data_IF_326008574299
#
_entry.id   IF_326008574299
#
_cell.length_a   1.000
_cell.length_b   1.000
_cell.length_c   1.000
_cell.angle_alpha   90.00
_cell.angle_beta   90.00
_cell.angle_gamma   90.00
#
_symmetry.space_group_name_H-M   'P 1'
#
loop_
_entity.id
_entity.type
_entity.pdbx_description
1 polymer ?
#
# COMPACT_ATOMS: atom_id res chain seq x y z
N UNK A 1 19.42 2.46 21.04
CA UNK A 1 18.60 1.83 19.57
C UNK A 1 17.18 2.74 18.97
N UNK A 2 18.33 3.20 17.51
CA UNK A 2 16.86 4.09 17.11
C UNK A 2 15.74 2.73 16.90
N UNK A 3 14.84 3.55 17.29
CA UNK A 3 13.57 2.49 17.21
C UNK A 3 13.20 2.51 15.44
N UNK A 4 13.68 1.58 14.66
CA UNK A 4 13.08 1.05 13.32
C UNK A 4 11.69 2.03 12.98
N UNK A 5 10.79 3.11 12.83
CA UNK A 5 9.80 3.41 12.51
C UNK A 5 9.20 2.56 10.87
N UNK A 6 8.69 1.46 11.70
CA UNK A 6 8.48 0.80 10.61
C UNK A 6 6.95 1.25 9.53
N UNK A 7 7.23 1.53 8.55
CA UNK A 7 6.96 2.37 7.24
C UNK A 7 5.76 1.47 6.22
N UNK A 8 4.49 1.32 6.46
CA UNK A 8 3.69 0.90 6.20
C UNK A 8 2.55 1.29 4.66
N UNK A 9 2.07 1.25 3.94
CA UNK A 9 1.49 1.24 2.58
C UNK A 9 0.46 0.39 2.22
N UNK A 10 -0.50 0.91 1.78
CA UNK A 10 -1.92 0.00 1.71
C UNK A 10 -2.27 0.01 0.12
N UNK A 11 -3.14 -1.39 -0.31
CA UNK A 11 -3.33 -0.93 -1.43
C UNK A 11 -4.02 -2.48 -1.63
N UNK A 12 -4.75 -2.23 -3.11
CA UNK A 12 -5.58 -3.25 -3.03
C UNK A 12 -5.13 -4.64 -3.71
N UNK A 13 -5.90 -5.65 -3.04
CA UNK A 13 -5.22 -7.09 -3.45
C UNK A 13 -5.48 -7.25 -4.93
N UNK A 14 -5.90 -7.12 -5.56
CA UNK A 14 -6.64 -7.14 -7.16
C UNK A 14 -5.78 -6.63 -7.93
N UNK A 15 -4.87 -5.97 -7.28
CA UNK A 15 -3.08 -6.00 -8.45
C UNK A 15 -2.13 -6.39 -8.30
N UNK A 16 -2.59 -7.84 -6.89
CA UNK A 16 -1.78 -8.77 -7.26
C UNK A 16 -1.58 -9.61 -8.58
N UNK A 17 -2.98 -9.61 -9.27
CA UNK A 17 -3.10 -10.35 -10.64
C UNK A 17 -2.11 -10.04 -11.48
N UNK A 18 -2.05 -8.44 -11.67
CA UNK A 18 -0.66 -7.71 -12.60
C UNK A 18 0.46 -8.61 -12.42
N UNK A 19 0.79 -8.86 -11.18
CA UNK A 19 2.12 -9.79 -11.12
C UNK A 19 2.39 -11.10 -11.60
N UNK A 20 1.24 -11.63 -12.44
CA UNK A 20 0.82 -12.91 -13.04
C UNK A 20 1.42 -12.81 -14.69
N UNK A 21 1.27 -11.79 -15.06
CA UNK A 21 1.85 -11.10 -16.30
C UNK A 21 3.09 -10.55 -16.46
N UNK A 22 3.10 -9.34 -15.84
CA UNK A 22 4.49 -9.22 -15.56
C UNK A 22 4.83 -8.51 -13.78
N UNK A 23 5.63 -10.02 -13.66
CA UNK A 23 5.99 -9.66 -11.94
C UNK A 23 6.83 -8.01 -11.66
N UNK A 24 7.16 -7.73 -12.64
CA UNK A 24 7.90 -6.38 -11.84
C UNK A 24 7.05 -4.85 -12.48
N UNK A 25 6.51 -5.11 -13.04
CA UNK A 25 5.38 -4.12 -13.47
C UNK A 25 4.06 -3.98 -12.29
N UNK A 26 3.80 -5.23 -12.09
CA UNK A 26 2.80 -5.76 -10.75
C UNK A 26 3.18 -5.18 -9.61
N UNK A 27 4.70 -5.35 -9.50
CA UNK A 27 5.26 -4.73 -7.99
C UNK A 27 5.14 -3.65 -8.00
N UNK A 28 5.69 -3.06 -9.22
CA UNK A 28 5.40 -0.87 -9.35
C UNK A 28 4.14 -0.66 -9.36
N UNK A 29 3.25 -1.04 -9.99
CA UNK A 29 2.01 -0.52 -9.79
C UNK A 29 1.65 -0.34 -8.24
N UNK A 30 1.65 -1.45 -7.53
CA UNK A 30 1.79 -1.73 -6.04
C UNK A 30 1.91 -1.04 -5.20
N UNK A 31 3.51 -0.76 -5.46
CA UNK A 31 4.58 0.51 -4.53
C UNK A 31 3.53 1.96 -5.10
N UNK A 32 3.65 2.54 -6.05
CA UNK A 32 2.94 3.31 -7.12
C UNK A 32 1.75 4.07 -6.24
N UNK A 33 0.84 2.92 -5.89
CA UNK A 33 -0.75 2.69 -5.35
C UNK A 33 -0.33 3.16 -4.08
N UNK A 34 0.07 2.30 -3.45
CA UNK A 34 0.71 2.39 -1.68
C UNK A 34 0.85 3.90 -1.32
N UNK A 35 1.87 4.21 -2.12
CA UNK A 35 3.10 5.33 -1.92
C UNK A 35 1.84 6.92 -2.42
N UNK A 36 1.31 7.01 -3.34
CA UNK A 36 -0.01 7.88 -3.68
C UNK A 36 -0.87 7.78 -2.34
N UNK A 37 -1.12 6.72 -1.90
CA UNK A 37 -2.33 6.51 -1.20
C UNK A 37 -1.71 6.81 0.44
N UNK A 38 -0.59 6.95 0.37
CA UNK A 38 0.03 7.18 1.60
C UNK A 38 0.33 8.57 1.59
N UNK A 39 0.92 9.41 0.59
CA UNK A 39 1.09 10.86 0.28
C UNK A 39 -0.16 11.32 0.60
N UNK A 40 -1.83 10.89 -0.12
CA UNK A 40 -3.09 11.85 -0.02
C UNK A 40 -3.51 11.68 1.16
N UNK A 41 -2.91 10.96 2.30
CA UNK A 41 -3.48 11.20 4.07
C UNK A 41 -2.64 11.85 4.53
N UNK A 42 -1.70 12.42 3.94
CA UNK A 42 -0.56 13.59 4.69
C UNK A 42 -1.70 14.98 4.96
N UNK A 43 -1.71 15.32 6.02
CA UNK A 43 -1.69 16.78 6.38
C UNK A 43 -0.80 17.67 6.04
N UNK A 44 -0.95 18.73 5.20
CA UNK A 44 -0.66 19.71 4.93
C UNK A 44 -1.34 20.86 4.88
N UNK A 45 -0.02 22.23 4.93
CA UNK A 45 -0.35 23.97 5.38
C UNK A 45 0.08 24.06 4.02
N UNK A 46 -1.03 25.17 3.19
CA UNK A 46 -0.81 25.78 2.20
C UNK A 46 1.01 26.80 2.23
N UNK A 47 0.78 27.50 3.40
CA UNK A 47 2.02 28.00 3.47
C UNK A 47 3.68 26.74 2.58
N UNK A 48 3.47 25.50 3.92
CA UNK A 48 4.66 24.68 3.19
C UNK A 48 4.52 24.19 1.67
N UNK A 49 3.14 23.91 1.96
CA UNK A 49 3.15 23.29 -0.23
C UNK A 49 3.88 24.31 -0.78
N UNK A 50 3.62 25.91 -0.36
CA UNK A 50 4.42 27.17 -1.89
C UNK A 50 5.70 27.17 -1.30
N UNK A 51 6.35 27.25 -0.24
CA UNK A 51 7.46 27.05 0.45
C UNK A 51 8.40 26.01 -0.25
N UNK A 52 7.50 25.02 -0.21
CA UNK A 52 8.45 23.65 -1.08
C UNK A 52 8.28 23.24 -2.44
N UNK A 53 7.60 24.08 -3.19
CA UNK A 53 7.68 24.15 -4.55
C UNK A 53 8.66 25.34 -5.10
N UNK A 54 8.40 26.58 -4.72
CA UNK A 54 10.00 27.49 -4.61
C UNK A 54 11.16 26.89 -4.31
N UNK A 55 11.11 26.51 -3.18
CA UNK A 55 12.89 25.87 -3.11
C UNK A 55 13.13 24.69 -3.87
N UNK A 56 12.09 23.87 -4.47
CA UNK A 56 12.59 22.82 -5.69
C UNK A 56 12.42 23.41 -6.77
N UNK A 57 12.13 24.42 -7.32
CA UNK A 57 12.33 25.23 -8.58
C UNK A 57 13.31 25.68 -8.25
N UNK A 58 14.01 26.68 -7.04
CA UNK A 58 15.38 27.31 -7.04
C UNK A 58 16.09 25.81 -7.56
N UNK A 59 16.00 24.27 -6.86
CA UNK A 59 17.06 23.86 -6.58
C UNK A 59 17.46 22.64 -8.07
N UNK A 60 15.97 22.82 -8.96
CA UNK A 60 16.14 21.82 -10.31
C UNK A 60 15.11 22.77 -11.68
N UNK A 61 15.86 23.67 -12.26
CA UNK A 61 15.67 23.98 -13.17
C UNK A 61 14.73 23.48 -14.10
N UNK A 62 14.65 22.26 -14.40
CA UNK A 62 14.36 21.27 -15.58
C UNK A 62 12.95 20.91 -15.23
N UNK A 63 12.35 20.53 -14.31
CA UNK A 63 10.98 19.82 -13.87
C UNK A 63 9.68 20.22 -14.10
N UNK A 64 9.05 19.80 -13.94
CA UNK A 64 7.03 19.97 -13.71
C UNK A 64 7.12 21.86 -13.08
N UNK A 65 7.70 21.90 -11.99
CA UNK A 65 8.15 23.45 -11.56
C UNK A 65 8.51 24.24 -12.48
N UNK A 66 8.73 24.13 -14.13
CA UNK A 66 9.15 24.86 -14.89
C UNK A 66 7.52 25.18 -15.52
N UNK A 67 6.97 24.05 -15.65
CA UNK A 67 5.23 24.51 -15.97
C UNK A 67 4.18 24.79 -15.14
N UNK A 68 3.91 24.76 -13.59
CA UNK A 68 3.68 25.43 -12.91
C UNK A 68 4.01 26.91 -12.95
N UNK A 69 5.47 26.93 -12.60
CA UNK A 69 5.78 28.24 -12.81
C UNK A 69 5.28 29.27 -13.66
N UNK A 70 5.85 28.80 -14.92
CA UNK A 70 5.09 29.30 -16.29
C UNK A 70 3.60 29.42 -16.05
N UNK A 71 3.28 28.65 -15.45
CA UNK A 71 1.51 29.16 -15.70
C UNK A 71 0.86 30.05 -14.59
N UNK A 72 1.51 29.69 -13.44
CA UNK A 72 1.30 31.37 -11.99
C UNK A 72 1.97 32.01 -12.68
N UNK A 73 2.88 32.32 -13.99
CA UNK A 73 3.08 33.39 -14.51
C UNK A 73 2.14 34.11 -15.66
N UNK A 74 1.59 33.27 -15.70
CA UNK A 74 0.43 33.48 -17.00
C UNK A 74 -1.00 33.78 -16.57
N UNK A 75 -0.98 33.55 -15.28
CA UNK A 75 -1.95 33.78 -14.43
C UNK A 75 -2.03 35.60 -14.06
N UNK A 76 -0.47 36.17 -14.04
CA UNK A 76 0.16 37.16 -13.53
C UNK A 76 0.78 37.87 -14.11
N UNK A 77 0.45 38.29 -15.23
CA UNK A 77 1.75 39.44 -15.82
C UNK A 77 2.79 39.85 -15.60
N UNK A 78 3.37 38.76 -15.19
CA UNK A 78 5.15 38.39 -14.47
C UNK A 78 5.75 39.72 -13.25
N UNK A 79 4.56 40.20 -12.91
CA UNK A 79 5.25 41.28 -11.79
C UNK A 79 5.96 40.42 -10.73
N UNK A 80 5.26 38.96 -10.20
CA UNK A 80 5.81 37.97 -8.85
C UNK A 80 6.80 37.62 -8.74
N UNK A 81 8.26 37.65 -9.67
CA UNK A 81 9.26 36.54 -9.57
C UNK A 81 10.00 38.08 -9.95
N UNK A 82 10.86 38.39 -9.58
CA UNK A 82 12.04 38.79 -10.18
C UNK A 82 13.24 38.10 -10.48
N UNK A 83 13.16 38.17 -12.05
CA UNK A 83 13.43 37.52 -12.66
C UNK A 83 15.11 38.64 -13.43
N UNK A 84 15.92 37.98 -13.41
CA UNK A 84 17.47 39.02 -13.92
C UNK A 84 16.78 39.10 -15.20
N UNK A 85 17.56 40.41 -15.78
CA UNK A 85 17.11 40.57 -17.56
C UNK A 85 17.82 39.54 -18.62
N UNK A 86 17.97 38.52 -18.05
CA UNK A 86 18.16 36.76 -18.46
C UNK A 86 16.96 35.74 -18.68
N UNK A 87 15.98 36.16 -17.68
CA UNK A 87 15.07 35.60 -17.31
C UNK A 87 15.51 34.03 -16.23
N UNK A 88 16.51 34.74 -15.37
CA UNK A 88 17.00 33.56 -14.65
C UNK A 88 16.89 33.98 -13.05
N UNK A 89 16.64 33.61 -11.92
CA UNK A 89 16.52 34.04 -10.93
C UNK A 89 17.81 34.79 -10.02
N UNK A 90 17.41 35.46 -9.80
CA UNK A 90 18.70 36.11 -8.79
C UNK A 90 18.96 35.79 -7.60
N UNK A 91 20.20 34.92 -7.91
CA UNK A 91 21.02 34.22 -6.57
C UNK A 91 21.04 35.45 -5.13
N UNK A 92 20.04 34.29 -3.96
CA UNK A 92 20.09 34.70 -2.87
C UNK A 92 19.02 35.29 -2.47
N UNK A 93 17.87 35.64 -3.26
CA UNK A 93 16.98 36.95 -2.88
C UNK A 93 15.57 36.09 -2.94
N UNK A 94 15.46 35.00 -1.91
CA UNK A 94 13.94 34.51 -2.24
C UNK A 94 13.39 35.24 -2.23
N UNK A 95 12.22 35.83 -2.97
CA UNK A 95 11.02 36.15 -3.40
C UNK A 95 9.95 36.50 -2.52
N UNK A 96 9.87 35.51 -1.68
CA UNK A 96 9.35 35.80 -0.24
C UNK A 96 9.68 35.78 1.02
N UNK A 97 10.56 36.51 0.89
CA UNK A 97 10.91 37.34 2.12
C UNK A 97 9.70 37.68 2.81
N UNK A 98 8.58 38.08 2.63
CA UNK A 98 7.50 38.72 3.12
C UNK A 98 6.46 37.98 3.06
N UNK A 99 5.75 37.96 3.66
CA UNK A 99 4.53 36.94 3.85
C UNK A 99 3.22 37.07 3.11
N UNK A 100 2.76 38.18 3.00
CA UNK A 100 1.77 39.27 1.80
C UNK A 100 2.24 38.27 0.43
N UNK A 101 3.60 38.13 0.03
CA UNK A 101 4.22 37.15 -1.09
C UNK A 101 3.34 36.45 -1.39
N UNK A 102 3.71 35.52 -0.37
CA UNK A 102 3.30 34.39 -0.13
C UNK A 102 1.69 33.98 0.11
N UNK A 103 1.05 35.05 1.03
CA UNK A 103 -0.49 34.98 1.00
C UNK A 103 -0.89 35.12 -0.94
N UNK A 104 -0.01 36.34 -1.52
CA UNK A 104 -0.66 36.66 -2.52
C UNK A 104 -0.84 35.30 -3.29
N UNK A 105 0.42 34.67 -3.90
CA UNK A 105 0.47 33.09 -4.23
C UNK A 105 -0.53 31.98 -4.25
N UNK A 106 -0.20 32.52 -2.77
CA UNK A 106 -1.59 31.26 -2.72
C UNK A 106 -3.04 31.56 -2.95
N UNK A 107 -3.64 32.90 -2.93
CA UNK A 107 -4.88 33.02 -3.58
C UNK A 107 -4.64 32.76 -4.93
N UNK A 108 -3.47 33.08 -5.52
CA UNK A 108 -3.42 32.88 -7.28
C UNK A 108 -3.72 31.24 -6.96
N UNK A 109 -3.13 30.60 -5.89
CA UNK A 109 -3.13 29.34 -7.02
C UNK A 109 -4.46 28.72 -6.29
N UNK A 110 -5.30 29.12 -5.58
CA UNK A 110 -6.76 28.97 -4.98
C UNK A 110 -7.92 29.04 -6.51
N UNK A 111 -7.60 30.27 -6.99
CA UNK A 111 -8.45 30.58 -8.15
C UNK A 111 -8.48 29.48 -9.27
N UNK A 112 -7.14 28.61 -9.16
CA UNK A 112 -6.98 27.89 -10.53
C UNK A 112 -7.06 26.06 -9.89
N UNK A 113 -8.15 25.27 -9.25
CA UNK A 113 -8.07 24.02 -9.19
C UNK A 113 -7.15 23.06 -9.65
N UNK A 114 -6.98 23.38 -10.87
CA UNK A 114 -6.00 22.26 -11.75
C UNK A 114 -4.62 22.48 -11.09
N UNK A 115 -4.08 23.80 -11.15
CA UNK A 115 -3.12 24.16 -10.39
C UNK A 115 -3.22 23.77 -8.90
N UNK A 116 -3.62 23.89 -7.77
CA UNK A 116 -3.80 23.73 -6.77
C UNK A 116 -4.04 22.13 -6.47
N UNK A 117 -4.35 21.53 -7.35
CA UNK A 117 -4.89 19.50 -7.04
C UNK A 117 -3.30 19.26 -7.43
N UNK A 118 -2.57 19.90 -8.32
CA UNK A 118 -1.42 19.61 -9.13
C UNK A 118 -0.26 19.88 -8.13
N UNK A 119 -0.11 20.88 -7.42
CA UNK A 119 0.95 21.34 -6.02
C UNK A 119 -0.16 20.92 -4.87
N UNK A 120 -0.69 20.63 -4.22
CA UNK A 120 -1.08 19.96 -3.65
C UNK A 120 -0.49 18.19 -3.17
N UNK A 121 -0.70 17.79 -4.23
CA UNK A 121 -0.41 16.25 -4.85
C UNK A 121 1.21 16.11 -5.14
N UNK A 122 1.53 16.98 -5.49
CA UNK A 122 3.42 16.77 -5.62
C UNK A 122 3.96 17.31 -4.53
N UNK A 123 3.68 18.41 -4.20
CA UNK A 123 3.98 18.14 -1.93
C UNK A 123 3.46 17.18 -1.39
N UNK A 124 2.81 16.67 -1.21
CA UNK A 124 2.09 15.46 -0.60
C UNK A 124 2.91 14.37 -1.04
N UNK A 125 3.03 13.88 -2.28
CA UNK A 125 4.10 13.05 -2.86
C UNK A 125 5.22 13.05 -2.20
N UNK A 126 6.20 14.23 -2.37
CA UNK A 126 7.72 14.67 -2.25
C UNK A 126 7.47 14.28 -0.39
N UNK A 127 7.06 15.07 0.41
CA UNK A 127 6.59 14.87 1.78
C UNK A 127 6.77 12.84 2.33
N UNK A 128 5.76 12.23 1.58
CA UNK A 128 5.91 11.02 1.48
C UNK A 128 7.12 10.07 1.15
N UNK A 129 7.81 10.35 0.51
CA UNK A 129 8.88 10.05 -0.61
C UNK A 129 10.20 10.14 0.46
N UNK A 130 10.53 11.48 1.15
CA UNK A 130 11.03 12.04 1.97
C UNK A 130 10.98 10.69 3.26
N UNK A 131 9.47 11.15 4.21
CA UNK A 131 9.16 10.25 4.98
C UNK A 131 9.65 8.64 5.27
N UNK A 132 9.34 7.91 3.94
CA UNK A 132 9.52 6.79 2.99
C UNK A 132 10.97 6.38 3.18
N UNK A 133 11.64 7.26 3.03
CA UNK A 133 13.14 7.46 2.46
C UNK A 133 12.94 6.97 1.12
N UNK A 134 12.58 7.08 0.54
CA UNK A 134 12.27 6.38 -0.96
C UNK A 134 12.37 7.00 -1.82
N UNK A 135 13.44 6.59 -2.83
CA UNK A 135 13.56 7.44 -4.18
C UNK A 135 13.34 6.41 -5.42
N UNK A 136 11.90 6.14 -5.78
CA UNK A 136 12.13 5.33 -6.67
C UNK A 136 11.97 5.44 -8.06
N UNK A 137 11.47 6.83 -8.40
CA UNK A 137 10.76 7.34 -10.08
C UNK A 137 10.40 8.33 -10.16
N UNK A 138 10.70 8.87 -10.99
CA UNK A 138 9.85 10.54 -11.10
C UNK A 138 8.34 10.50 -11.13
N UNK A 139 8.18 12.00 -10.67
CA UNK A 139 6.98 12.22 -10.27
C UNK A 139 6.09 11.37 -11.24
N UNK A 140 6.13 12.01 -12.58
CA UNK A 140 5.03 11.53 -13.46
C UNK A 140 4.93 9.95 -13.98
N UNK A 141 5.78 9.59 -13.42
CA UNK A 141 5.69 7.94 -13.92
C UNK A 141 4.97 7.13 -12.76
N UNK A 142 5.09 7.86 -11.40
CA UNK A 142 4.57 7.38 -10.49
C UNK A 142 3.54 7.63 -10.57
N UNK A 143 2.70 8.89 -10.62
CA UNK A 143 1.34 9.10 -11.18
C UNK A 143 0.65 8.33 -12.68
N UNK A 144 1.20 8.35 -13.49
CA UNK A 144 1.11 7.28 -14.10
C UNK A 144 0.82 5.93 -13.30
N UNK A 145 1.53 5.29 -13.07
CA UNK A 145 1.77 4.04 -12.49
C UNK A 145 0.10 4.05 -11.47
N UNK A 146 -0.22 4.71 -10.84
CA UNK A 146 -0.96 5.07 -9.87
C UNK A 146 -2.24 4.93 -10.40
N UNK A 147 -2.32 6.10 -11.24
CA UNK A 147 -3.67 5.39 -12.71
C UNK A 147 -3.95 4.64 -13.22
N UNK A 148 -3.47 3.88 -13.82
CA UNK A 148 -2.87 2.64 -13.86
C UNK A 148 -3.94 1.58 -12.62
N UNK A 149 -3.23 1.93 -11.55
CA UNK A 149 -3.61 0.87 -10.79
C UNK A 149 -5.16 0.79 -10.18
N UNK A 150 -5.32 2.45 -10.36
CA UNK A 150 -6.97 3.12 -9.56
C UNK A 150 -8.07 2.01 -10.91
N UNK A 151 -7.71 2.21 -11.85
CA UNK A 151 -8.57 1.78 -13.07
C UNK A 151 -8.93 0.52 -13.12
N UNK A 152 -7.47 -0.47 -12.70
CA UNK A 152 -7.33 -2.20 -12.34
C UNK A 152 -8.40 -2.14 -10.93
N UNK A 153 -8.24 -0.90 -9.82
CA UNK A 153 -9.29 -1.45 -8.56
C UNK A 153 -10.40 -0.88 -9.09
N UNK A 154 -10.93 -0.04 -9.49
CA UNK A 154 -12.13 0.63 -9.96
C UNK A 154 -13.30 -0.64 -10.69
N UNK A 155 -12.20 -1.00 -12.21
CA UNK A 155 -13.13 -2.54 -13.12
C UNK A 155 -13.12 -3.68 -11.58
N UNK A 156 -11.90 -3.94 -10.91
CA UNK A 156 -12.24 -4.88 -10.13
C UNK A 156 -13.47 -5.06 -9.25
N UNK A 157 -13.81 -3.86 -8.67
CA UNK A 157 -14.45 -3.64 -7.32
C UNK A 157 -15.66 -2.72 -7.87
N UNK A 158 -16.10 -2.76 -9.34
CA UNK A 158 -17.48 -2.73 -10.32
C UNK A 158 -18.19 -4.07 -10.08
N UNK A 159 -17.38 -5.16 -10.34
CA UNK A 159 -17.61 -6.50 -11.20
C UNK A 159 -17.92 -7.16 -9.76
N UNK A 160 -17.01 -6.81 -8.60
CA UNK A 160 -17.15 -8.04 -7.19
C UNK A 160 -17.39 -7.12 -5.88
N UNK A 161 -17.58 -6.02 -5.67
CA UNK A 161 -17.92 -5.12 -4.63
C UNK A 161 -16.42 -4.76 -4.28
N UNK A 162 -16.19 -4.12 -2.96
CA UNK A 162 -14.94 -3.40 -2.43
C UNK A 162 -14.09 -4.57 -1.99
N UNK A 163 -12.97 -4.38 -2.71
CA UNK A 163 -11.14 -4.94 -2.08
C UNK A 163 -10.83 -4.92 -1.42
N UNK A 164 -10.13 -6.15 -0.80
CA UNK A 164 -9.11 -5.65 0.44
C UNK A 164 -8.06 -4.96 0.40
N UNK A 165 -7.87 -4.23 1.26
CA UNK A 165 -6.57 -3.21 1.57
C UNK A 165 -5.20 -4.13 2.49
N UNK A 166 -4.75 -4.62 1.99
CA UNK A 166 -3.31 -5.22 2.42
C UNK A 166 -2.60 -4.02 2.93
N UNK A 167 -2.19 -4.15 4.08
CA UNK A 167 -1.75 -3.23 4.87
C UNK A 167 0.04 -3.79 4.90
N UNK A 168 1.45 -3.40 3.84
CA UNK A 168 2.64 -4.05 4.02
C UNK A 168 4.03 -3.11 4.76
N UNK A 169 5.16 -3.59 5.03
CA UNK A 169 5.92 -3.07 5.09
C UNK A 169 6.68 -2.79 3.62
N UNK A 170 6.64 -1.48 3.64
CA UNK A 170 7.62 -0.75 2.33
C UNK A 170 8.86 -1.92 2.37
N UNK A 171 9.67 -1.51 2.93
CA UNK A 171 10.98 -2.22 2.79
C UNK A 171 11.03 -3.25 2.28
N UNK A 172 9.66 -4.62 2.97
CA UNK A 172 9.83 -5.71 1.96
C UNK A 172 9.18 -5.73 1.02
N UNK A 173 8.40 -5.17 0.39
CA UNK A 173 7.76 -4.73 -0.91
C UNK A 173 9.16 -4.38 -1.40
N UNK A 174 9.92 -3.46 -1.55
CA UNK A 174 11.33 -2.95 -1.77
C UNK A 174 12.07 -4.22 -2.50
N UNK A 175 12.32 -5.15 -0.99
CA UNK A 175 13.03 -6.14 -1.17
C UNK A 175 12.74 -7.11 -2.07
N UNK A 176 11.20 -7.66 -2.30
CA UNK A 176 10.63 -8.36 -3.54
C UNK A 176 10.70 -7.78 -4.71
N UNK A 177 11.05 -6.36 -4.82
CA UNK A 177 11.42 -5.93 -6.58
C UNK A 177 12.54 -6.57 -6.87
N UNK A 178 13.49 -6.40 -5.94
CA UNK A 178 15.11 -6.22 -6.03
C UNK A 178 14.87 -8.07 -6.31
N UNK A 179 14.42 -8.76 -6.15
CA UNK A 179 14.31 -10.25 -5.95
C UNK A 179 13.42 -11.31 -7.19
N UNK A 180 12.78 -10.84 -8.15
CA UNK A 180 11.61 -11.24 -8.93
C UNK A 180 11.50 -12.47 -8.85
N UNK A 181 12.53 -13.63 -8.51
CA UNK A 181 12.42 -15.10 -8.45
C UNK A 181 11.74 -15.15 -6.98
N UNK A 182 11.53 -14.45 -6.32
CA UNK A 182 10.39 -14.81 -5.08
C UNK A 182 9.25 -14.31 -5.26
N UNK A 183 8.97 -14.13 -6.41
CA UNK A 183 7.68 -13.45 -6.66
C UNK A 183 6.50 -13.88 -5.97
N UNK A 184 6.34 -15.40 -5.70
CA UNK A 184 5.43 -16.61 -5.10
C UNK A 184 5.19 -15.95 -3.66
N UNK A 185 6.44 -15.72 -3.00
CA UNK A 185 6.54 -15.66 -1.50
C UNK A 185 5.92 -14.36 -1.07
N UNK A 186 5.76 -13.59 -1.99
CA UNK A 186 5.61 -11.95 -1.87
C UNK A 186 4.34 -11.83 -2.05
N UNK A 187 3.48 -12.83 -2.90
CA UNK A 187 1.83 -13.03 -3.29
C UNK A 187 1.61 -13.51 -1.67
N UNK A 188 2.03 -14.71 -1.49
CA UNK A 188 1.91 -15.18 0.07
C UNK A 188 1.90 -14.42 0.91
N UNK A 189 2.91 -13.70 1.04
CA UNK A 189 2.77 -12.57 2.23
C UNK A 189 1.64 -11.22 2.33
N UNK A 190 1.26 -11.13 0.63
CA UNK A 190 0.71 -10.13 0.26
C UNK A 190 -0.71 -10.52 0.74
N UNK A 191 -1.15 -11.80 0.51
CA UNK A 191 -2.25 -12.54 0.64
C UNK A 191 -2.69 -12.82 2.57
N UNK A 192 -1.31 -13.03 3.02
CA UNK A 192 -1.72 -13.32 4.52
C UNK A 192 -1.97 -12.13 5.23
N UNK A 193 -0.97 -10.61 4.37
CA UNK A 193 -1.59 -9.20 5.17
C UNK A 193 -3.07 -9.69 5.25
N UNK A 194 -3.69 -9.36 4.20
CA UNK A 194 -5.14 -8.83 3.55
C UNK A 194 -6.00 -9.98 4.45
N UNK A 195 -5.43 -11.19 5.02
CA UNK A 195 -6.29 -11.42 6.15
C UNK A 195 -6.32 -11.35 7.24
N UNK A 196 -5.02 -11.06 8.24
CA UNK A 196 -4.27 -9.90 9.08
C UNK A 196 -5.48 -8.65 8.99
N UNK A 197 -5.19 -8.13 8.14
CA UNK A 197 -5.72 -6.77 8.44
C UNK A 197 -4.80 -5.87 9.61
N UNK A 198 -5.56 -5.25 10.50
CA UNK A 198 -5.39 -4.38 11.56
C UNK A 198 -5.18 -5.56 12.73
N UNK A 199 -5.03 -6.83 12.51
CA UNK A 199 -5.07 -7.70 13.49
C UNK A 199 -3.70 -7.86 14.14
N UNK A 200 -4.06 -8.37 15.43
CA UNK A 200 -2.32 -8.64 15.60
C UNK A 200 -1.65 -10.40 15.15
N UNK A 201 -3.01 -11.18 15.10
CA UNK A 201 -3.29 -12.39 13.98
C UNK A 201 -5.01 -12.71 14.32
N UNK A 202 -4.58 -13.59 12.63
CA UNK A 202 -5.86 -14.06 12.03
C UNK A 202 -5.97 -15.14 12.63
N UNK A 203 -7.13 -16.12 12.02
CA UNK A 203 -7.35 -17.93 11.80
C UNK A 203 -8.00 -17.95 10.46
N UNK A 204 -7.10 -18.51 9.76
CA UNK A 204 -7.79 -19.03 8.03
C UNK A 204 -7.28 -20.43 7.84
N UNK A 205 -7.97 -20.37 6.21
CA UNK A 205 -7.48 -21.80 5.59
C UNK A 205 -6.56 -21.68 4.75
N UNK A 206 -6.00 -22.94 4.20
CA UNK A 206 -5.04 -22.78 2.54
C UNK A 206 -5.44 -22.43 1.63
N UNK A 207 -6.88 -22.73 1.34
CA UNK A 207 -7.47 -22.52 0.42
C UNK A 207 -7.85 -20.82 0.32
N UNK A 208 -8.01 -20.17 1.32
CA UNK A 208 -8.52 -18.81 1.87
C UNK A 208 -7.10 -17.97 1.34
N UNK A 209 -6.07 -19.08 1.95
CA UNK A 209 -4.57 -17.87 1.30
C UNK A 209 -4.41 -18.01 -0.26
N UNK A 210 -4.33 -19.11 -0.49
CA UNK A 210 -4.25 -19.60 -1.79
C UNK A 210 -5.31 -18.55 -2.74
N UNK A 211 -6.21 -18.58 -2.86
CA UNK A 211 -7.12 -17.71 -3.41
C UNK A 211 -6.57 -16.40 -3.64
N UNK A 212 -6.11 -15.94 -2.86
CA UNK A 212 -5.77 -14.16 -2.26
C UNK A 212 -4.48 -14.24 -3.10
N UNK A 213 -3.77 -14.98 -3.14
CA UNK A 213 -2.59 -15.33 -3.90
C UNK A 213 -2.59 -14.87 -5.13
N UNK A 214 -3.96 -15.43 -5.91
CA UNK A 214 -4.24 -14.59 -7.06
C UNK A 214 -4.93 -13.17 -7.42
N UNK A 215 -4.84 -13.03 -6.30
CA UNK A 215 -5.70 -11.39 -6.15
C UNK A 215 -7.32 -11.43 -5.93
N UNK A 216 -7.88 -12.64 -5.72
CA UNK A 216 -9.62 -13.26 -5.59
C UNK A 216 -9.58 -12.82 -4.38
N UNK A 217 -10.43 -11.98 -3.57
CA UNK A 217 -11.24 -12.21 -2.08
C UNK A 217 -12.13 -13.19 -2.23
N UNK A 218 -12.93 -13.25 -3.42
CA UNK A 218 -14.26 -14.04 -3.22
C UNK A 218 -14.17 -15.21 -4.43
N UNK A 219 -15.01 -16.01 -3.79
CA UNK A 219 -14.80 -17.58 -4.65
C UNK A 219 -15.07 -17.51 -5.70
N UNK A 220 -15.97 -16.38 -6.04
CA UNK A 220 -16.76 -15.95 -7.92
C UNK A 220 -15.64 -14.77 -8.47
N UNK A 221 -14.62 -14.03 -7.73
CA UNK A 221 -13.67 -13.67 -8.21
C UNK A 221 -12.65 -14.22 -8.73
N UNK A 222 -12.08 -15.14 -7.37
CA UNK A 222 -11.02 -16.79 -7.90
C UNK A 222 -11.71 -17.06 -9.29
N UNK A 223 -12.87 -18.12 -9.44
CA UNK A 223 -13.53 -18.37 -10.92
C UNK A 223 -13.24 -17.88 -11.91
N UNK A 224 -13.42 -16.79 -12.17
CA UNK A 224 -13.14 -15.58 -13.76
C UNK A 224 -12.08 -15.35 -13.66
N UNK A 225 -11.03 -15.12 -12.77
CA UNK A 225 -9.58 -14.90 -13.02
C UNK A 225 -9.21 -16.35 -13.45
N UNK A 226 -9.68 -17.20 -12.91
CA UNK A 226 -8.99 -18.61 -13.70
C UNK A 226 -9.50 -18.90 -14.77
N UNK A 227 -10.38 -18.83 -15.29
CA UNK A 227 -11.30 -18.39 -16.71
C UNK A 227 -10.76 -17.64 -18.07
N UNK A 228 -10.84 -16.64 -17.10
CA UNK A 228 -10.00 -15.59 -18.02
C UNK A 228 -8.69 -16.01 -17.94
N UNK A 229 -7.37 -16.81 -17.44
CA UNK A 229 -6.49 -16.85 -17.55
C UNK A 229 -5.98 -18.29 -16.70
N UNK A 230 -5.12 -19.22 -17.95
CA UNK A 230 -5.37 -19.88 -17.19
C UNK A 230 -3.87 -20.44 -15.97
N UNK A 231 -3.78 -19.94 -15.05
CA UNK A 231 -2.77 -19.82 -14.12
C UNK A 231 -2.45 -21.31 -13.50
N UNK A 232 -1.21 -21.86 -14.30
CA UNK A 232 -0.56 -22.71 -14.21
C UNK A 232 -0.06 -22.68 -12.45
N UNK A 233 0.46 -21.63 -11.60
CA UNK A 233 0.70 -21.54 -10.57
C UNK A 233 -0.69 -21.66 -9.69
N UNK A 234 -1.61 -21.84 -9.66
CA UNK A 234 -2.73 -22.07 -9.17
C UNK A 234 -2.50 -23.29 -9.04
N UNK A 235 -2.64 -23.93 -9.76
CA UNK A 235 -2.63 -25.60 -9.55
C UNK A 235 -1.64 -26.16 -8.80
N UNK A 236 -0.32 -25.41 -8.44
CA UNK A 236 1.35 -25.50 -7.89
C UNK A 236 1.37 -24.77 -6.83
N UNK A 237 -0.15 -23.96 -6.69
CA UNK A 237 -0.45 -23.53 -5.37
C UNK A 237 -0.98 -24.44 -3.98
N UNK A 238 -1.92 -25.32 -4.90
CA UNK A 238 -2.80 -26.21 -3.96
C UNK A 238 -1.86 -27.59 -3.27
N UNK A 239 -0.67 -27.76 -4.07
CA UNK A 239 0.45 -28.65 -3.41
C UNK A 239 0.38 -28.37 -1.94
N UNK A 240 0.45 -29.36 -1.57
CA UNK A 240 0.52 -29.14 -0.10
C UNK A 240 2.38 -29.08 0.25
N UNK A 241 2.91 -29.56 -0.31
CA UNK A 241 3.96 -29.53 -0.42
C UNK A 241 5.16 -28.22 -0.74
N UNK A 242 4.50 -27.30 -1.75
CA UNK A 242 4.81 -26.17 -2.57
C UNK A 242 4.10 -25.01 -1.48
N UNK A 243 3.04 -25.68 -0.72
CA UNK A 243 2.51 -24.14 0.16
C UNK A 243 3.51 -24.54 1.29
N UNK A 244 3.82 -25.54 1.67
CA UNK A 244 4.32 -25.66 3.25
C UNK A 244 5.85 -25.34 3.22
N UNK A 245 6.59 -25.31 1.68
CA UNK A 245 7.93 -24.76 1.40
C UNK A 245 7.84 -22.74 1.20
N UNK A 246 6.80 -22.07 0.75
CA UNK A 246 6.44 -21.12 0.53
C UNK A 246 6.54 -20.35 2.24
N UNK A 247 5.21 -21.13 3.21
CA UNK A 247 5.01 -20.77 4.23
C UNK A 247 6.64 -20.91 5.27
N UNK A 248 7.26 -21.81 5.39
CA UNK A 248 8.30 -22.34 6.19
C UNK A 248 9.77 -20.72 5.42
N UNK A 249 9.88 -20.94 4.21
CA UNK A 249 10.45 -19.50 3.52
C UNK A 249 10.14 -18.41 4.50
N UNK A 250 8.43 -17.76 4.38
CA UNK A 250 8.14 -17.16 5.15
C UNK A 250 8.29 -16.90 6.37
N UNK A 251 8.36 -18.01 7.49
CA UNK A 251 8.55 -17.72 8.48
C UNK A 251 9.81 -17.37 9.05
N UNK A 252 10.91 -18.74 8.40
CA UNK A 252 12.33 -18.33 8.61
C UNK A 252 12.89 -16.80 8.16
N UNK A 253 12.15 -16.05 7.03
CA UNK A 253 13.19 -14.87 6.87
C UNK A 253 12.29 -13.74 7.62
N UNK A 254 11.47 -14.08 8.66
CA UNK A 254 10.42 -13.32 9.58
C UNK A 254 9.65 -12.48 9.33
N UNK A 255 9.29 -12.57 7.97
CA UNK A 255 7.72 -12.06 7.39
C UNK A 255 6.58 -12.29 8.30
N UNK A 256 6.18 -13.36 8.28
CA UNK A 256 5.03 -13.90 8.74
C UNK A 256 5.67 -14.67 9.77
N UNK A 257 4.91 -15.23 10.82
CA UNK A 257 4.88 -17.22 11.70
C UNK A 257 3.06 -17.10 11.58
N UNK A 258 3.20 -18.79 11.01
CA UNK A 258 2.30 -19.71 11.11
C UNK A 258 2.21 -20.80 12.08
N UNK A 259 1.01 -20.78 12.81
CA UNK A 259 0.80 -21.95 13.43
C UNK A 259 -0.42 -23.13 13.11
N UNK A 260 -0.15 -24.15 12.53
CA UNK A 260 -0.94 -25.77 12.86
C UNK A 260 -1.02 -26.35 13.53
N UNK A 261 -2.85 -26.53 13.84
CA UNK A 261 -2.20 -27.77 15.06
C UNK A 261 -2.87 -29.04 14.37
N UNK A 262 -2.37 -30.49 14.48
CA UNK A 262 -2.42 -31.60 14.55
C UNK A 262 -4.05 -31.71 14.24
N UNK A 263 -4.12 -32.43 13.00
CA UNK A 263 -5.77 -32.78 13.00
C UNK A 263 -6.88 -31.28 12.65
N UNK A 264 -6.14 -30.06 12.75
CA UNK A 264 -7.33 -28.90 12.55
C UNK A 264 -7.06 -28.23 10.73
N UNK A 265 -7.88 -28.06 9.98
CA UNK A 265 -7.22 -27.48 8.99
C UNK A 265 -7.24 -26.10 9.04
N UNK A 266 -7.58 -25.07 10.66
CA UNK A 266 -7.15 -23.98 10.81
C UNK A 266 -5.43 -23.36 10.37
N UNK A 267 -5.48 -22.77 10.08
CA UNK A 267 -4.07 -21.94 10.23
C UNK A 267 -4.00 -20.63 10.79
N UNK A 268 -3.32 -20.48 11.88
CA UNK A 268 -3.21 -18.81 12.84
C UNK A 268 -2.09 -18.30 11.90
N UNK A 269 -2.02 -17.44 12.00
CA UNK A 269 -1.33 -16.49 11.23
C UNK A 269 -0.72 -15.37 11.61
N UNK A 270 0.15 -14.73 11.84
CA UNK A 270 0.44 -13.97 12.66
C UNK A 270 1.95 -12.45 11.99
N UNK A 271 2.18 -11.41 12.27
CA UNK A 271 3.11 -10.62 11.90
C UNK A 271 4.40 -10.40 13.03
N UNK A 272 3.48 -9.93 13.33
CA UNK A 272 4.47 -9.51 15.15
C UNK A 272 4.54 -10.54 16.03
N UNK A 273 3.53 -11.46 16.72
CA UNK A 273 3.70 -12.20 17.45
C UNK A 273 4.51 -13.57 17.68
N UNK A 274 5.42 -13.64 18.71
CA UNK A 274 6.37 -14.61 18.78
C UNK A 274 5.62 -15.74 18.70
N UNK A 275 6.49 -17.64 17.99
CA UNK A 275 5.24 -18.38 17.99
C UNK A 275 4.74 -19.03 19.11
N UNK A 276 4.98 -18.53 20.37
CA UNK A 276 5.30 -19.01 21.65
C UNK A 276 3.82 -18.14 22.06
N UNK A 277 4.56 -16.78 22.22
CA UNK A 277 2.66 -15.73 22.39
C UNK A 277 1.56 -16.69 21.26
N UNK A 278 1.79 -16.72 20.45
CA UNK A 278 1.07 -17.06 19.74
C UNK A 278 0.34 -18.30 19.71
N UNK A 279 0.90 -19.40 20.23
CA UNK A 279 0.39 -20.58 20.30
C UNK A 279 -0.40 -20.62 22.07
N UNK A 280 0.44 -19.70 22.72
CA UNK A 280 -0.29 -19.55 24.36
C UNK A 280 -1.75 -19.04 23.62
N UNK A 281 -1.88 -18.01 23.16
CA UNK A 281 -3.53 -17.21 22.48
C UNK A 281 -4.35 -18.35 21.82
N UNK A 282 -3.79 -19.19 21.15
CA UNK A 282 -4.90 -19.97 20.61
C UNK A 282 -4.99 -21.72 21.31
N UNK A 283 -4.01 -21.82 22.41
CA UNK A 283 -4.48 -22.66 23.47
C UNK A 283 -5.94 -22.43 24.13
N UNK A 284 -5.30 -20.57 24.73
CA UNK A 284 -6.64 -20.59 25.80
C UNK A 284 -7.96 -20.02 25.16
N UNK A 285 -8.28 -19.69 23.71
CA UNK A 285 -8.87 -19.38 22.88
C UNK A 285 -9.75 -21.00 23.02
N UNK A 286 -9.24 -21.90 22.58
CA UNK A 286 -9.45 -23.50 22.21
C UNK A 286 -10.32 -23.78 23.71
N UNK A 287 -9.62 -23.70 24.52
CA UNK A 287 -10.07 -24.39 26.21
C UNK A 287 -11.53 -23.43 26.65
N UNK A 288 -11.67 -22.43 25.98
CA UNK A 288 -12.27 -21.39 25.99
C UNK A 288 -13.76 -21.57 25.14
N UNK A 289 -13.66 -21.96 23.78
CA UNK A 289 -14.30 -22.53 23.37
C UNK A 289 -14.86 -24.13 23.49
N UNK A 290 -14.14 -24.76 24.20
CA UNK A 290 -14.57 -26.08 24.86
C UNK A 290 -15.27 -25.79 26.08
N UNK A 291 -14.65 -25.36 26.85
CA UNK A 291 -16.07 -24.62 27.97
C UNK A 291 -17.04 -24.45 27.65
N UNK A 292 -17.12 -23.34 27.11
CA UNK A 292 -18.49 -22.86 26.16
C UNK A 292 -19.47 -24.10 25.54
N UNK A 293 -18.29 -24.79 24.70
CA UNK A 293 -19.88 -26.02 24.34
C UNK A 293 -20.03 -27.00 24.95
N UNK A 294 -19.35 -27.26 26.32
CA UNK A 294 -19.25 -28.09 26.92
C UNK A 294 -21.10 -27.79 28.34
N UNK A 295 -20.86 -26.48 28.16
CA UNK A 295 -21.83 -25.68 29.15
C UNK A 295 -22.96 -25.49 28.16
N UNK A 296 -23.18 -25.21 26.96
CA UNK A 296 -24.46 -25.51 26.01
C UNK A 296 -24.81 -26.48 25.69
N UNK A 297 -23.86 -27.53 25.53
CA UNK A 297 -24.38 -29.21 25.82
C UNK A 297 -24.85 -29.33 27.02
N UNK A 298 -25.10 -28.80 28.58
CA UNK A 298 -25.44 -29.10 29.47
C UNK A 298 -27.05 -28.76 29.72
N UNK A 299 -26.78 -27.50 29.46
CA UNK A 299 -28.12 -26.47 29.42
C UNK A 299 -29.23 -27.45 28.39
N UNK A 300 -28.59 -27.87 26.90
CA UNK A 300 -29.82 -28.25 26.09
C UNK A 300 -30.42 -29.76 27.29
N UNK A 301 -28.95 -30.53 27.41
CA UNK A 301 -29.51 -31.61 28.13
C UNK A 301 -30.30 -31.50 29.53
N UNK A 302 -29.92 -30.74 30.17
CA UNK A 302 -30.91 -30.22 31.11
C UNK A 302 -32.62 -29.54 31.22
N UNK A 303 -32.43 -28.51 29.65
CA UNK A 303 -33.81 -28.89 28.75
C UNK A 303 -34.77 -29.86 28.32
N UNK A 304 -33.94 -30.72 27.88
CA UNK A 304 -34.64 -31.95 27.48
C UNK A 304 -35.32 -32.73 28.73
N UNK A 305 -34.91 -32.40 30.36
CA UNK A 305 -35.23 -33.29 31.32
C UNK A 305 -36.25 -32.79 31.98
N UNK A 306 -36.79 -31.50 31.70
CA UNK A 306 -37.96 -30.79 32.07
C UNK A 306 -38.99 -30.68 30.80
#
# INVERSE_FOLDING_TARGET
MVEKEYRYIQFPLCLLKETYTDPVKGIDLILAYGIVNFALKQKFNMHDVVRQLFYDYYRNSETMELWLYRRIQALEDGEMIILDEAGRFVEGKFIFAEPEDIEYVIEQIKSDPEIKEAMILHYQLHQAMNFLNIELWPFDVIIKLYAEAKTIQADFEHKYGPDAMPTCKLSQLIDFKSKPKDIDLLRAYIACRSIIGLKSFATTHKNSIVRRMIGAKTEEALQDLLDENTHPTYALYSKRYYFDKLRNTLCARGFLMFLSKPHSRAIYISVFMPPEKLANIVNERNSRRRTNNLVKRMIVASSELL
#
